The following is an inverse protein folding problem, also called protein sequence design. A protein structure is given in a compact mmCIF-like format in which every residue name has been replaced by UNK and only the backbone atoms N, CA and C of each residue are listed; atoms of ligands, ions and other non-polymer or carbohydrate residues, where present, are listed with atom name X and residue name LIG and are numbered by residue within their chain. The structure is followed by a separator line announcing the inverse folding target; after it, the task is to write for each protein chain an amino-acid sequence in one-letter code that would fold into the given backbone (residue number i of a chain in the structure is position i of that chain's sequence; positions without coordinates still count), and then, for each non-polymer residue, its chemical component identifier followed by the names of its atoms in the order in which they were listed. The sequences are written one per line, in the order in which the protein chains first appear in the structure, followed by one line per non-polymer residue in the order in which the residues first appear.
data_IF_200238718490
#
_entry.id   IF_200238718490
#
_cell.length_a   1.000
_cell.length_b   1.000
_cell.length_c   1.000
_cell.angle_alpha   90.00
_cell.angle_beta   90.00
_cell.angle_gamma   90.00
#
_symmetry.space_group_name_H-M   'P 1'
#
loop_
_entity.id
_entity.type
_entity.pdbx_description
1 polymer ?
#
# COMPACT_ATOMS: atom_id res chain seq x y z
N UNK A 1 41.40 -30.02 -17.95
CA UNK A 1 40.04 -30.91 -17.95
C UNK A 1 38.70 -30.06 -18.17
N UNK A 2 38.17 -30.38 -19.58
CA UNK A 2 36.86 -29.54 -20.12
C UNK A 2 35.89 -30.84 -19.86
N UNK A 3 34.46 -30.47 -19.08
CA UNK A 3 33.59 -30.99 -19.31
C UNK A 3 32.06 -30.12 -19.97
N UNK A 4 32.21 -30.49 -21.30
CA UNK A 4 30.97 -29.41 -21.60
C UNK A 4 29.36 -30.63 -21.19
N UNK A 5 28.82 -29.75 -21.15
CA UNK A 5 27.30 -30.42 -21.41
C UNK A 5 26.04 -30.30 -21.57
N UNK A 6 25.73 -30.55 -22.44
CA UNK A 6 24.70 -30.31 -23.21
C UNK A 6 22.53 -29.81 -22.54
N UNK A 7 22.73 -28.75 -23.81
CA UNK A 7 20.92 -28.20 -23.68
C UNK A 7 20.15 -29.45 -24.14
N UNK A 8 18.81 -29.69 -23.31
CA UNK A 8 17.80 -30.17 -24.33
C UNK A 8 17.17 -29.14 -25.32
N UNK A 9 16.99 -28.99 -26.28
CA UNK A 9 16.10 -28.64 -27.07
C UNK A 9 14.88 -29.13 -26.98
N UNK A 10 13.22 -28.49 -26.54
CA UNK A 10 12.52 -28.90 -26.73
C UNK A 10 11.52 -28.23 -28.25
N UNK A 11 10.76 -28.90 -28.83
CA UNK A 11 10.28 -28.49 -29.97
C UNK A 11 8.90 -28.16 -29.30
N UNK A 12 8.62 -27.19 -30.30
CA UNK A 12 6.53 -26.77 -30.61
C UNK A 12 5.82 -27.97 -31.06
N UNK A 13 4.81 -28.08 -30.89
CA UNK A 13 3.34 -28.59 -31.19
C UNK A 13 2.56 -27.59 -31.41
N UNK A 14 2.65 -26.94 -32.64
CA UNK A 14 1.01 -26.38 -33.11
C UNK A 14 0.15 -27.45 -33.47
N UNK A 15 -0.99 -27.30 -33.31
CA UNK A 15 -2.57 -27.62 -33.95
C UNK A 15 -3.51 -27.03 -33.57
N UNK A 16 -3.93 -26.17 -34.09
CA UNK A 16 -4.94 -26.23 -35.14
C UNK A 16 -6.38 -26.20 -35.15
N UNK A 17 -6.68 -24.82 -35.51
CA UNK A 17 -8.32 -24.77 -36.24
C UNK A 17 -9.46 -25.40 -35.26
N UNK A 18 -10.53 -24.71 -35.13
CA UNK A 18 -11.59 -24.50 -36.17
C UNK A 18 -12.90 -23.65 -35.98
N UNK A 19 -12.83 -22.95 -37.55
CA UNK A 19 -13.73 -22.06 -37.53
C UNK A 19 -15.34 -22.74 -37.31
N UNK A 20 -16.25 -22.26 -36.83
CA UNK A 20 -17.35 -21.42 -37.48
C UNK A 20 -18.12 -20.49 -36.85
N UNK A 21 -18.47 -19.49 -37.68
CA UNK A 21 -19.66 -19.53 -38.53
C UNK A 21 -21.19 -19.55 -38.36
N UNK A 22 -22.12 -18.59 -38.21
CA UNK A 22 -23.04 -18.33 -38.08
C UNK A 22 -23.40 -16.73 -38.33
N UNK A 23 -24.00 -16.29 -38.73
CA UNK A 23 -24.85 -15.20 -39.68
C UNK A 23 -26.43 -15.62 -39.33
N UNK A 24 -27.26 -14.36 -38.67
CA UNK A 24 -28.35 -14.02 -39.65
C UNK A 24 -28.73 -12.58 -38.11
N UNK A 25 -28.99 -11.85 -39.00
CA UNK A 25 -30.13 -10.89 -39.35
C UNK A 25 -31.36 -10.94 -38.63
N UNK A 26 -31.31 -9.25 -38.74
CA UNK A 26 -32.42 -8.62 -38.54
C UNK A 26 -33.87 -8.82 -37.99
N UNK A 27 -34.29 -8.47 -37.21
CA UNK A 27 -35.72 -8.09 -37.38
C UNK A 27 -36.31 -6.65 -36.29
N UNK A 28 -36.82 -5.60 -37.29
CA UNK A 28 -37.23 -4.20 -36.48
C UNK A 28 -38.58 -4.75 -36.13
N UNK A 29 -39.31 -4.23 -35.37
CA UNK A 29 -40.57 -4.03 -34.88
C UNK A 29 -41.10 -3.08 -34.06
N UNK A 30 -41.46 -1.95 -34.33
CA UNK A 30 -42.40 -0.58 -33.48
C UNK A 30 -43.30 -1.69 -32.52
N UNK A 31 -43.18 -0.67 -31.22
CA UNK A 31 -44.74 0.03 -30.87
C UNK A 31 -44.89 0.48 -29.80
N UNK A 32 -44.67 1.79 -30.16
CA UNK A 32 -45.14 2.80 -29.22
C UNK A 32 -46.45 2.75 -28.24
N UNK A 33 -46.55 2.49 -26.81
CA UNK A 33 -47.49 2.35 -26.19
C UNK A 33 -47.76 3.60 -24.95
N UNK A 34 -48.93 4.58 -25.34
CA UNK A 34 -48.76 5.66 -24.94
C UNK A 34 -49.34 5.47 -23.60
N UNK A 35 -49.71 5.37 -22.75
CA UNK A 35 -50.60 5.44 -21.17
C UNK A 35 -50.82 6.92 -20.11
N UNK A 36 -51.42 7.28 -19.87
CA UNK A 36 -51.50 8.85 -19.31
C UNK A 36 -51.31 9.01 -17.94
N UNK A 37 -51.45 10.05 -17.53
CA UNK A 37 -50.63 10.97 -16.27
C UNK A 37 -52.58 10.85 -15.10
N UNK A 38 -51.92 10.03 -14.13
CA UNK A 38 -53.14 10.13 -13.14
C UNK A 38 -52.46 11.24 -11.79
N UNK A 39 -52.64 12.59 -12.17
CA UNK A 39 -52.84 13.60 -11.10
C UNK A 39 -53.40 13.00 -9.29
N UNK A 40 -52.88 12.91 -8.81
CA UNK A 40 -53.75 13.05 -6.97
C UNK A 40 -52.89 13.26 -6.13
N UNK A 41 -53.30 14.65 -6.16
CA UNK A 41 -53.17 15.66 -4.40
C UNK A 41 -51.91 15.69 -3.51
N UNK A 42 -51.63 16.83 -3.20
CA UNK A 42 -50.92 17.09 -2.39
C UNK A 42 -51.00 16.47 -0.81
N UNK A 43 -50.11 16.16 -0.21
CA UNK A 43 -49.86 16.16 0.89
C UNK A 43 -49.02 16.60 1.94
N UNK A 44 -49.23 17.78 2.84
CA UNK A 44 -48.02 18.48 3.18
C UNK A 44 -47.45 17.62 4.52
N UNK A 45 -46.51 16.72 4.32
CA UNK A 45 -45.86 16.28 5.82
C UNK A 45 -44.96 16.86 6.22
N UNK A 46 -44.43 18.18 6.81
CA UNK A 46 -43.37 18.61 6.94
C UNK A 46 -43.04 17.78 8.44
N UNK A 47 -43.06 16.92 8.58
CA UNK A 47 -42.25 16.17 9.53
C UNK A 47 -40.51 16.06 9.49
N UNK A 48 -40.32 17.09 10.90
CA UNK A 48 -39.00 17.32 11.07
C UNK A 48 -37.92 16.54 10.93
N UNK A 49 -37.00 16.69 9.98
CA UNK A 49 -35.87 16.39 9.71
C UNK A 49 -35.17 16.66 11.45
N UNK A 50 -34.76 15.33 11.82
CA UNK A 50 -34.24 15.26 12.85
C UNK A 50 -32.79 15.40 12.60
N UNK A 51 -32.32 16.31 13.26
CA UNK A 51 -30.46 15.78 12.84
C UNK A 51 -29.84 14.46 12.92
N UNK A 52 -29.67 14.15 11.67
CA UNK A 52 -28.66 13.29 11.93
C UNK A 52 -27.36 13.95 12.13
N UNK A 53 -27.36 14.44 13.72
CA UNK A 53 -25.92 14.34 14.02
C UNK A 53 -24.59 13.59 13.55
N UNK A 54 -23.95 13.48 12.54
CA UNK A 54 -22.91 13.10 12.19
C UNK A 54 -21.69 12.56 13.26
N UNK A 55 -22.09 12.12 14.12
CA UNK A 55 -21.22 11.30 14.80
C UNK A 55 -20.21 10.64 13.83
N UNK A 56 -19.61 11.14 13.28
CA UNK A 56 -18.07 10.77 12.68
C UNK A 56 -17.26 10.40 14.37
N UNK A 57 -17.54 9.03 14.42
CA UNK A 57 -16.57 8.33 15.09
C UNK A 57 -15.40 8.46 14.88
N UNK A 58 -14.74 9.52 15.53
CA UNK A 58 -13.22 9.18 15.44
C UNK A 58 -12.79 8.48 15.84
N UNK A 59 -11.90 7.35 14.81
CA UNK A 59 -11.59 6.60 15.11
C UNK A 59 -10.52 6.30 16.23
N UNK A 60 -10.73 5.38 17.21
CA UNK A 60 -9.81 5.39 18.49
C UNK A 60 -8.54 5.66 18.43
N UNK A 61 -8.31 6.15 19.30
CA UNK A 61 -6.45 6.96 19.36
C UNK A 61 -5.89 5.27 18.81
N UNK A 62 -4.97 5.41 17.87
CA UNK A 62 -3.97 3.68 17.97
C UNK A 62 -2.78 4.03 19.71
N UNK A 63 -3.00 2.72 19.58
CA UNK A 63 -2.63 2.51 21.47
C UNK A 63 -1.26 2.48 20.95
N UNK A 64 -0.57 2.50 21.84
CA UNK A 64 1.45 2.63 21.67
C UNK A 64 1.27 0.95 21.42
N UNK A 65 1.07 0.09 21.65
CA UNK A 65 1.22 -1.49 21.01
C UNK A 65 1.43 -1.22 19.42
N UNK A 66 -0.09 -0.58 19.07
CA UNK A 66 -0.51 -0.85 17.83
C UNK A 66 0.41 0.40 17.04
N UNK A 67 0.91 1.12 17.57
CA UNK A 67 1.78 2.38 16.74
C UNK A 67 2.93 1.36 16.61
N UNK A 68 3.83 0.82 17.94
CA UNK A 68 4.64 -0.19 17.51
C UNK A 68 4.91 -1.20 16.70
N UNK A 69 3.36 -1.81 16.83
CA UNK A 69 3.71 -2.82 15.39
C UNK A 69 3.55 -2.15 14.42
N UNK A 70 2.69 -1.17 14.38
CA UNK A 70 2.96 -0.41 12.50
C UNK A 70 4.10 -0.25 12.44
N UNK A 71 5.13 0.50 12.91
CA UNK A 71 6.52 0.91 12.75
C UNK A 71 7.25 -0.11 12.53
N UNK A 72 6.87 -1.02 13.52
CA UNK A 72 8.03 -2.17 13.27
C UNK A 72 7.95 -2.90 11.91
N UNK A 73 6.76 -3.04 11.58
CA UNK A 73 5.79 -3.83 10.02
C UNK A 73 6.35 -3.22 8.80
N UNK A 74 6.40 -1.73 9.12
CA UNK A 74 6.73 -0.62 7.96
C UNK A 74 8.38 -1.04 7.86
N UNK A 75 9.34 -0.77 9.11
CA UNK A 75 10.38 -0.89 9.35
C UNK A 75 10.86 -2.44 7.96
N UNK A 76 10.29 -2.77 8.57
CA UNK A 76 10.97 -4.58 8.11
C UNK A 76 9.97 -4.93 6.49
N UNK A 77 9.00 -4.08 6.09
CA UNK A 77 8.94 -3.55 4.52
C UNK A 77 9.82 -3.10 3.82
N UNK A 78 9.90 -1.97 4.73
CA UNK A 78 11.07 -1.12 3.68
C UNK A 78 12.90 -1.38 3.81
N UNK A 79 12.72 -2.53 4.55
CA UNK A 79 14.42 -2.93 4.86
C UNK A 79 14.06 -4.03 3.47
N UNK A 80 13.32 -4.43 2.96
CA UNK A 80 12.89 -6.01 2.56
C UNK A 80 12.84 -5.24 0.33
N UNK A 81 11.97 -4.16 0.44
CA UNK A 81 11.77 -3.61 -0.27
C UNK A 81 12.90 -2.87 -1.29
N UNK A 82 13.91 -1.83 -0.04
CA UNK A 82 15.08 -1.80 -0.26
C UNK A 82 16.03 -2.14 -0.54
N UNK A 83 16.38 -4.11 -0.28
CA UNK A 83 16.97 -4.66 -0.37
C UNK A 83 16.90 -5.30 -1.99
N UNK A 84 15.64 -4.92 -2.42
CA UNK A 84 15.18 -5.60 -4.05
C UNK A 84 15.68 -4.63 -5.04
N UNK A 85 15.27 -3.30 -4.21
CA UNK A 85 15.50 -2.18 -5.21
C UNK A 85 17.20 -2.10 -5.76
N UNK A 86 17.99 -2.42 -4.37
CA UNK A 86 19.34 -2.13 -4.79
C UNK A 86 19.81 -3.65 -5.70
N UNK A 87 19.36 -4.32 -5.99
CA UNK A 87 19.38 -5.91 -6.72
C UNK A 87 18.95 -6.01 -7.98
N UNK A 88 17.69 -4.97 -8.28
CA UNK A 88 16.55 -5.23 -9.33
C UNK A 88 16.46 -3.98 -9.83
N UNK A 89 16.05 -2.76 -9.30
CA UNK A 89 16.14 -1.28 -9.81
C UNK A 89 17.12 -0.82 -11.64
N UNK A 90 16.74 -0.48 -12.18
CA UNK A 90 16.95 -0.01 -13.65
C UNK A 90 18.18 1.18 -13.36
N UNK A 91 17.87 2.16 -12.28
CA UNK A 91 18.20 3.64 -12.65
C UNK A 91 19.63 3.74 -11.03
N UNK A 92 20.64 4.34 -11.14
CA UNK A 92 21.37 4.30 -10.13
C UNK A 92 20.75 4.94 -9.04
N UNK A 93 19.20 6.37 -8.96
CA UNK A 93 18.90 6.79 -8.14
C UNK A 93 17.83 5.92 -7.18
N UNK A 94 16.82 4.73 -8.20
CA UNK A 94 16.68 4.01 -7.24
C UNK A 94 17.31 3.11 -6.91
N UNK A 95 18.25 2.50 -6.95
CA UNK A 95 19.17 1.79 -6.09
C UNK A 95 19.97 2.24 -5.14
N UNK A 96 20.38 4.01 -4.89
CA UNK A 96 20.99 4.98 -4.41
C UNK A 96 19.86 4.78 -2.80
N UNK A 97 18.30 5.42 -3.27
CA UNK A 97 17.25 5.31 -2.79
C UNK A 97 16.86 3.65 -2.17
N UNK A 98 17.29 2.74 -2.30
CA UNK A 98 16.73 1.63 -1.75
C UNK A 98 17.85 1.08 -0.69
N UNK A 99 19.03 1.68 -0.56
CA UNK A 99 20.50 1.39 0.28
C UNK A 99 19.84 2.73 0.96
N UNK A 100 19.24 3.91 0.69
CA UNK A 100 19.05 4.84 1.90
C UNK A 100 17.56 4.26 2.79
N UNK A 101 17.19 3.55 2.35
CA UNK A 101 15.83 2.87 2.93
C UNK A 101 16.28 1.64 3.92
N UNK A 102 17.61 0.64 3.26
CA UNK A 102 17.69 -0.34 4.28
C UNK A 102 18.51 0.41 5.37
N UNK A 103 18.95 1.44 5.66
CA UNK A 103 20.34 1.58 5.75
C UNK A 103 19.08 2.54 7.47
N UNK A 104 18.22 3.75 6.53
CA UNK A 104 17.47 4.47 7.86
C UNK A 104 16.32 3.52 8.71
N UNK A 105 16.01 2.71 7.77
CA UNK A 105 14.88 1.57 8.77
C UNK A 105 15.03 0.61 9.54
N UNK A 106 16.71 0.47 9.40
CA UNK A 106 17.71 -0.26 10.53
C UNK A 106 17.57 0.71 11.35
N UNK A 107 18.27 1.66 11.54
CA UNK A 107 18.36 2.50 12.71
C UNK A 107 16.81 3.24 13.13
N UNK A 108 15.65 3.14 12.22
CA UNK A 108 14.36 3.24 13.10
C UNK A 108 14.17 2.26 13.60
N UNK A 109 14.26 1.34 13.32
CA UNK A 109 13.67 0.06 14.15
C UNK A 109 14.82 -0.43 15.55
N UNK A 110 16.08 0.19 15.73
CA UNK A 110 16.60 0.22 16.85
C UNK A 110 16.18 1.41 17.83
N UNK A 111 15.84 2.14 17.27
CA UNK A 111 15.09 3.52 18.11
C UNK A 111 14.02 2.99 18.59
N UNK A 112 12.81 2.80 18.03
CA UNK A 112 12.03 2.10 18.20
C UNK A 112 12.11 1.09 19.43
N UNK A 113 12.38 0.12 19.52
CA UNK A 113 13.11 -0.77 20.16
C UNK A 113 13.94 -0.48 21.98
N UNK A 114 14.48 1.01 21.58
CA UNK A 114 14.80 1.45 22.51
C UNK A 114 13.55 2.43 23.03
N UNK A 115 12.51 3.25 22.37
CA UNK A 115 11.86 4.27 22.91
C UNK A 115 10.65 2.72 23.63
N UNK A 116 10.37 1.80 22.51
CA UNK A 116 9.50 1.11 23.50
C UNK A 116 9.59 0.14 24.96
N UNK A 117 10.73 0.28 24.81
CA UNK A 117 11.89 -0.62 26.10
C UNK A 117 11.46 0.50 27.38
N UNK A 118 11.51 1.70 26.93
CA UNK A 118 11.57 2.60 27.76
C UNK A 118 9.92 3.09 28.78
N UNK A 119 8.93 2.02 27.87
CA UNK A 119 7.78 2.36 27.91
C UNK A 119 7.17 2.18 29.47
N UNK A 120 6.09 2.06 30.22
CA UNK A 120 5.69 1.58 31.27
C UNK A 120 3.84 1.60 31.61
N UNK A 121 3.96 0.03 31.04
CA UNK A 121 4.90 -1.16 31.39
C UNK A 121 5.27 -1.44 29.45
N UNK A 122 6.37 -1.67 29.55
CA UNK A 122 7.09 -1.77 28.22
C UNK A 122 6.35 -2.96 27.48
N UNK A 123 6.82 -2.01 26.18
CA UNK A 123 6.07 -2.51 24.91
C UNK A 123 7.34 -3.48 24.34
N UNK A 124 6.54 -4.19 23.78
CA UNK A 124 7.34 -5.06 22.48
C UNK A 124 6.62 -5.31 21.15
N UNK A 125 7.89 -4.18 20.21
CA UNK A 125 7.57 -4.50 18.81
C UNK A 125 6.78 -5.89 18.15
N UNK A 126 6.12 -5.81 17.47
CA UNK A 126 6.23 -7.41 16.36
C UNK A 126 6.10 -6.93 14.91
N UNK A 127 7.30 -7.24 14.15
CA UNK A 127 7.59 -7.06 12.88
C UNK A 127 6.90 -7.66 12.08
N UNK A 128 5.72 -8.18 12.36
CA UNK A 128 4.87 -8.66 11.23
C UNK A 128 4.21 -7.80 9.96
N UNK A 129 4.64 -7.88 9.11
CA UNK A 129 4.26 -7.25 8.35
C UNK A 129 2.48 -7.47 7.57
N UNK A 130 1.70 -6.73 7.38
CA UNK A 130 0.54 -6.81 6.75
C UNK A 130 0.40 -7.78 5.26
N UNK A 131 -1.00 -8.29 5.24
CA UNK A 131 -1.00 -9.05 3.60
C UNK A 131 -0.37 -7.83 2.80
N UNK A 132 -0.97 -6.35 2.85
CA UNK A 132 -0.56 -5.67 1.64
C UNK A 132 0.72 -5.45 1.76
N UNK A 133 1.08 -5.24 2.73
CA UNK A 133 2.58 -5.63 2.83
C UNK A 133 3.61 -6.45 2.31
N UNK A 134 3.04 -8.04 2.50
CA UNK A 134 3.51 -9.43 1.79
C UNK A 134 3.30 -9.31 0.62
N UNK A 135 2.04 -9.13 0.02
CA UNK A 135 1.65 -8.63 -1.72
C UNK A 135 2.26 -7.80 -2.72
N UNK A 136 2.74 -6.62 -1.61
CA UNK A 136 3.81 -5.83 -2.37
C UNK A 136 5.15 -6.40 -2.40
N UNK A 137 5.64 -7.34 -1.67
CA UNK A 137 6.80 -7.55 -1.80
C UNK A 137 6.61 -8.52 -2.58
N UNK A 138 5.64 -9.49 -2.88
CA UNK A 138 5.64 -10.60 -4.03
C UNK A 138 5.67 -9.79 -4.76
N UNK A 139 4.85 -8.47 -5.47
CA UNK A 139 4.81 -7.88 -6.43
C UNK A 139 6.50 -7.91 -6.77
N UNK A 140 6.85 -6.80 -5.93
CA UNK A 140 8.54 -6.53 -6.64
C UNK A 140 9.19 -7.89 -6.73
N UNK A 141 9.24 -8.78 -5.72
CA UNK A 141 10.05 -10.08 -6.31
C UNK A 141 9.83 -10.29 -7.81
N UNK A 142 8.89 -10.45 -7.99
CA UNK A 142 8.36 -11.19 -9.97
C UNK A 142 8.79 -9.95 -10.67
N UNK A 143 8.73 -8.66 -10.78
CA UNK A 143 8.72 -7.69 -11.34
C UNK A 143 10.51 -7.81 -11.55
N UNK A 144 10.42 -7.16 -12.80
CA UNK A 144 11.68 -6.65 -13.17
C UNK A 144 11.95 -5.58 -14.68
N UNK A 145 13.44 -5.08 -14.73
CA UNK A 145 13.29 -4.31 -15.49
C UNK A 145 12.75 -2.38 -15.26
N UNK A 146 12.15 -2.09 -16.05
CA UNK A 146 10.88 -0.81 -15.90
C UNK A 146 9.75 -1.32 -15.13
N UNK A 147 9.47 -2.26 -15.13
CA UNK A 147 8.05 -2.95 -14.13
C UNK A 147 8.93 -3.26 -13.18
N UNK A 148 9.75 -3.32 -12.25
CA UNK A 148 10.64 -3.51 -11.38
C UNK A 148 10.50 -1.66 -10.70
N UNK A 149 10.94 -1.17 -11.24
CA UNK A 149 10.97 0.80 -10.80
C UNK A 149 9.25 1.39 -10.82
N UNK A 150 8.80 0.97 -11.68
CA UNK A 150 7.45 1.57 -11.58
C UNK A 150 6.34 1.30 -10.29
N UNK A 151 6.35 -0.38 -9.74
CA UNK A 151 5.99 -0.81 -9.21
C UNK A 151 6.70 -0.44 -7.59
N UNK A 152 7.81 -0.19 -7.24
CA UNK A 152 8.83 -0.12 -6.66
C UNK A 152 8.50 1.63 -5.87
N UNK A 153 8.61 2.21 -6.85
CA UNK A 153 8.20 3.75 -6.63
C UNK A 153 6.88 4.04 -6.20
N UNK A 154 6.12 3.61 -6.89
CA UNK A 154 4.13 3.81 -6.98
C UNK A 154 4.20 2.71 -4.73
N UNK A 155 4.68 1.86 -4.67
CA UNK A 155 4.48 1.50 -3.19
C UNK A 155 5.38 2.14 -2.02
N UNK A 156 6.54 3.14 -2.77
CA UNK A 156 7.12 3.59 -2.22
C UNK A 156 6.47 4.73 -1.29
N UNK A 157 5.98 5.76 -2.52
CA UNK A 157 5.53 6.85 -2.35
C UNK A 157 3.77 7.06 -1.13
N UNK A 158 3.27 5.69 -1.62
CA UNK A 158 1.98 5.42 -0.60
C UNK A 158 2.66 4.66 0.83
N UNK A 159 3.50 3.85 0.97
CA UNK A 159 3.78 3.49 2.10
C UNK A 159 4.49 4.75 2.94
N UNK A 160 5.31 5.61 2.30
CA UNK A 160 5.84 6.67 3.18
C UNK A 160 4.88 7.17 3.44
N UNK A 161 3.61 8.17 2.53
CA UNK A 161 2.31 8.89 3.13
C UNK A 161 1.46 8.46 4.16
N UNK A 162 1.50 6.89 3.68
CA UNK A 162 0.77 6.57 5.12
C UNK A 162 1.31 6.38 6.53
N UNK A 163 2.85 5.94 6.77
CA UNK A 163 3.94 6.39 7.25
C UNK A 163 3.86 7.77 8.12
N UNK A 164 3.59 8.46 7.23
CA UNK A 164 3.64 9.92 8.03
C UNK A 164 2.61 10.41 8.25
N UNK A 165 1.82 10.27 8.04
CA UNK A 165 0.08 10.07 8.90
C UNK A 165 -0.05 9.55 9.69
N UNK A 166 0.42 8.03 9.91
CA UNK A 166 0.74 7.50 11.27
C UNK A 166 1.25 8.18 12.42
N UNK A 167 2.79 8.45 12.35
CA UNK A 167 3.48 9.09 12.99
C UNK A 167 3.44 10.77 13.30
N UNK A 168 2.56 11.79 12.36
CA UNK A 168 1.76 13.07 12.33
C UNK A 168 0.77 12.28 13.42
N UNK A 169 0.22 11.48 13.69
CA UNK A 169 -1.24 11.54 14.47
C UNK A 169 -1.00 10.74 15.87
N UNK A 170 0.04 10.33 16.01
CA UNK A 170 0.91 9.73 16.94
C UNK A 170 1.50 10.70 17.76
N UNK A 171 2.59 11.71 17.16
CA UNK A 171 2.75 12.66 17.98
C UNK A 171 2.37 13.60 18.74
N UNK A 172 1.04 13.69 17.99
CA UNK A 172 0.25 14.64 18.41
C UNK A 172 -0.43 13.79 19.84
N UNK A 173 -1.26 13.11 19.75
CA UNK A 173 -2.07 12.22 20.90
C UNK A 173 -1.82 11.01 21.23
N UNK A 174 -0.60 9.62 20.93
CA UNK A 174 -0.33 8.94 21.12
C UNK A 174 -0.26 8.60 22.54
N UNK A 175 -0.36 7.37 23.25
CA UNK A 175 -0.23 7.51 25.09
C UNK A 175 0.90 7.40 25.54
N UNK A 176 1.50 6.84 24.85
CA UNK A 176 3.10 6.97 25.27
C UNK A 176 4.10 7.80 24.91
N UNK A 177 4.34 8.17 26.03
CA UNK A 177 5.41 9.55 25.57
C UNK A 177 6.87 9.27 25.40
N UNK A 178 7.09 8.34 25.38
CA UNK A 178 8.62 7.54 24.74
C UNK A 178 8.03 7.48 23.45
N UNK A 179 7.23 7.02 23.08
CA UNK A 179 6.98 6.91 21.83
C UNK A 179 6.07 7.71 20.87
N UNK A 180 5.97 8.83 21.23
CA UNK A 180 5.52 10.35 20.64
C UNK A 180 6.69 10.89 20.38
N UNK A 181 7.73 11.28 21.36
CA UNK A 181 9.15 11.49 20.88
C UNK A 181 9.92 10.68 19.79
N UNK A 182 9.88 9.59 19.72
CA UNK A 182 10.20 8.38 18.50
C UNK A 182 9.60 8.88 17.01
N UNK A 183 8.05 9.32 17.39
CA UNK A 183 6.95 9.89 16.02
C UNK A 183 7.84 11.14 15.97
N UNK A 184 8.05 11.54 16.55
CA UNK A 184 8.83 13.60 16.49
C UNK A 184 9.73 13.45 15.84
N UNK A 185 10.43 12.68 16.04
CA UNK A 185 12.07 12.03 15.69
C UNK A 185 12.14 11.71 14.47
N UNK A 186 11.17 10.78 13.65
CA UNK A 186 10.82 9.91 13.03
C UNK A 186 10.29 10.69 11.51
N UNK A 187 9.96 11.59 12.00
CA UNK A 187 8.64 12.34 10.69
C UNK A 187 9.66 13.22 9.95
N UNK A 188 10.44 14.00 10.39
CA UNK A 188 11.45 14.91 9.50
C UNK A 188 12.18 13.49 8.07
N UNK A 189 12.61 12.53 8.70
CA UNK A 189 13.02 11.34 7.67
C UNK A 189 12.02 11.29 6.64
N UNK A 190 11.11 10.51 7.39
CA UNK A 190 9.90 9.88 6.34
C UNK A 190 9.63 11.10 5.10
N UNK A 191 9.32 12.10 5.70
CA UNK A 191 9.02 13.38 4.93
C UNK A 191 10.11 13.58 3.80
N UNK A 192 10.98 13.59 4.54
CA UNK A 192 12.58 13.69 3.15
C UNK A 192 12.39 12.64 2.18
N UNK A 193 12.19 11.26 2.77
CA UNK A 193 12.07 9.92 1.86
C UNK A 193 11.13 10.16 0.88
N UNK A 194 9.49 10.74 1.56
CA UNK A 194 8.35 11.04 0.67
C UNK A 194 8.71 12.28 -0.31
N UNK A 195 9.29 13.15 0.06
CA UNK A 195 9.73 14.00 -1.22
C UNK A 195 10.96 13.45 -2.11
N UNK A 196 11.88 12.83 -1.59
CA UNK A 196 12.69 12.37 -2.91
C UNK A 196 12.13 11.02 -3.29
N UNK A 197 11.25 10.20 -2.91
CA UNK A 197 10.91 9.47 -3.80
C UNK A 197 9.76 10.08 -5.01
N UNK A 198 9.22 10.51 -4.37
CA UNK A 198 7.90 11.47 -5.68
C UNK A 198 8.97 12.39 -6.68
N UNK A 199 9.94 13.01 -6.29
CA UNK A 199 10.82 13.56 -7.61
C UNK A 199 11.59 12.91 -8.44
N UNK A 200 11.60 11.27 -8.25
CA UNK A 200 12.07 10.29 -8.89
C UNK A 200 11.29 9.68 -10.01
#
# INVERSE_FOLDING_TARGET
MLILSAAPIFALAACGGNSNGGTDAMNSGDTITNVPASETSMGDNMGAMNGMDGNAMAAAPMTGQDFANTVAASDAFEIAAGKLAQQKATTADLKSFGKQMVEDHTKSTAMLKTASGKASPAITPAPAMTDEQQANLKTLESATGTQFDTAYKNQQVVAHRKALDAVQAYAQGGDVAQLRDFAKDAEPVISKHYDMIKGM
#
